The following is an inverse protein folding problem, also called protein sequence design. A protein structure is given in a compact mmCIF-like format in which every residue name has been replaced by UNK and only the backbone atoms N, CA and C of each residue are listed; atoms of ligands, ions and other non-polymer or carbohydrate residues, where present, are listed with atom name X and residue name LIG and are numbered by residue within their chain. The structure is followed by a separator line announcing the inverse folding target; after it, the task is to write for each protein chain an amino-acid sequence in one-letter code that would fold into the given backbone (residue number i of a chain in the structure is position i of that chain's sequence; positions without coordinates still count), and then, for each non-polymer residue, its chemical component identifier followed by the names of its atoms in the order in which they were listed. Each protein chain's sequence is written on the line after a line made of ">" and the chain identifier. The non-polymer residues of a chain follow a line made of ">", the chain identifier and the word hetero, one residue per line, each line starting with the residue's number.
data_IF_685421988379
#
_entry.id   IF_685421988379
#
_cell.length_a   1.000
_cell.length_b   1.000
_cell.length_c   1.000
_cell.angle_alpha   90.00
_cell.angle_beta   90.00
_cell.angle_gamma   90.00
#
_symmetry.space_group_name_H-M   'P 1'
#
loop_
_entity.id
_entity.type
_entity.pdbx_description
1 polymer ?
#
# COMPACT_ATOMS: atom_id res chain seq x y z
N UNK A 1 -2.70 -13.66 -48.12
CA UNK A 1 -2.07 -13.40 -46.81
C UNK A 1 -2.88 -12.89 -45.67
N UNK A 2 -3.55 -13.84 -44.63
CA UNK A 2 -4.36 -13.06 -43.81
C UNK A 2 -3.66 -11.99 -43.06
N UNK A 3 -4.70 -11.06 -43.18
CA UNK A 3 -4.14 -10.00 -42.29
C UNK A 3 -3.88 -10.37 -41.25
N UNK A 4 -2.85 -10.57 -40.84
CA UNK A 4 -1.95 -10.27 -39.12
C UNK A 4 -2.55 -9.12 -38.34
N UNK A 5 -3.98 -9.10 -37.46
CA UNK A 5 -4.32 -8.12 -36.81
C UNK A 5 -2.75 -7.59 -36.24
N UNK A 6 -2.23 -6.81 -36.39
CA UNK A 6 -1.15 -6.01 -35.75
C UNK A 6 -1.99 -5.31 -33.93
N UNK A 7 -2.62 -6.21 -33.50
CA UNK A 7 -3.16 -5.34 -32.29
C UNK A 7 -1.85 -4.83 -31.25
N UNK A 8 -1.69 -3.31 -30.90
CA UNK A 8 -0.74 -3.08 -29.89
C UNK A 8 -2.08 -3.72 -28.67
N UNK A 9 -1.45 -4.28 -28.17
CA UNK A 9 -1.96 -5.10 -26.79
C UNK A 9 -1.40 -4.64 -25.50
N UNK A 10 -0.07 -3.50 -25.79
CA UNK A 10 0.59 -2.66 -24.43
C UNK A 10 1.11 -4.09 -23.43
N UNK A 11 1.62 -4.99 -24.02
CA UNK A 11 2.03 -5.89 -22.92
C UNK A 11 3.30 -6.62 -23.51
N UNK A 12 4.73 -6.63 -23.29
CA UNK A 12 5.59 -7.39 -23.96
C UNK A 12 6.90 -7.94 -23.36
N UNK A 13 6.79 -9.44 -23.70
CA UNK A 13 8.92 -9.96 -22.88
C UNK A 13 9.62 -8.78 -23.85
N UNK A 14 10.25 -8.39 -23.29
CA UNK A 14 11.53 -7.30 -23.90
C UNK A 14 12.46 -8.16 -23.83
N UNK A 15 12.74 -9.27 -22.68
CA UNK A 15 14.16 -9.78 -22.36
C UNK A 15 13.62 -11.05 -21.77
N UNK A 16 13.86 -12.55 -22.53
CA UNK A 16 13.04 -13.34 -22.58
C UNK A 16 13.29 -14.08 -20.75
N UNK A 17 12.43 -14.44 -20.28
CA UNK A 17 12.78 -15.78 -19.19
C UNK A 17 13.60 -16.13 -19.15
N UNK A 18 14.23 -16.61 -18.20
CA UNK A 18 15.22 -18.05 -17.92
C UNK A 18 14.57 -18.87 -17.76
N UNK A 19 14.80 -19.70 -18.03
CA UNK A 19 14.94 -21.30 -17.71
C UNK A 19 14.90 -21.68 -16.30
N UNK A 20 15.06 -21.60 -15.83
CA UNK A 20 15.55 -21.84 -14.35
C UNK A 20 14.17 -21.86 -13.80
N UNK A 21 13.49 -22.67 -12.84
CA UNK A 21 12.16 -22.62 -12.30
C UNK A 21 12.56 -22.06 -10.66
N UNK A 22 13.97 -21.71 -10.52
CA UNK A 22 13.95 -20.73 -9.60
C UNK A 22 14.13 -19.48 -9.71
N UNK A 23 13.52 -18.62 -9.33
CA UNK A 23 13.58 -17.09 -9.27
C UNK A 23 12.98 -15.94 -8.74
N UNK A 24 13.30 -14.51 -8.73
CA UNK A 24 12.77 -13.68 -7.94
C UNK A 24 12.04 -12.56 -8.91
N UNK A 25 10.56 -12.65 -8.89
CA UNK A 25 9.52 -11.85 -9.57
C UNK A 25 9.77 -10.72 -8.81
N UNK A 26 10.26 -9.31 -9.61
CA UNK A 26 10.45 -7.72 -9.00
C UNK A 26 9.40 -7.40 -10.40
N UNK A 27 8.59 -6.77 -9.12
CA UNK A 27 7.57 -5.81 -9.57
C UNK A 27 7.79 -4.57 -9.17
N UNK A 28 8.01 -3.96 -10.74
CA UNK A 28 8.68 -2.27 -10.78
C UNK A 28 7.93 -1.40 -11.47
N UNK A 29 7.66 -0.35 -10.89
CA UNK A 29 7.17 1.23 -11.06
C UNK A 29 6.73 2.11 -9.94
N UNK A 30 6.57 3.00 -10.58
CA UNK A 30 6.49 4.16 -9.77
C UNK A 30 5.53 4.54 -8.91
N UNK A 31 5.50 5.46 -7.81
CA UNK A 31 4.38 4.96 -6.97
C UNK A 31 3.30 5.97 -7.87
N UNK A 32 2.31 4.99 -7.33
CA UNK A 32 0.62 4.85 -8.29
C UNK A 32 0.92 4.53 -9.52
N UNK A 33 2.12 4.35 -10.02
CA UNK A 33 1.49 3.84 -11.45
C UNK A 33 1.34 2.26 -12.35
N UNK A 34 0.89 1.63 -10.72
CA UNK A 34 -0.32 0.36 -11.10
C UNK A 34 0.48 -1.00 -10.43
N UNK A 35 1.61 -0.72 -10.00
CA UNK A 35 2.78 -2.27 -8.98
C UNK A 35 1.37 -2.74 -8.06
N UNK A 36 0.24 -2.34 -7.73
CA UNK A 36 0.09 -3.27 -6.73
C UNK A 36 -0.85 -4.56 -7.46
N UNK A 37 -1.64 -4.22 -9.27
CA UNK A 37 -2.37 -4.45 -9.97
C UNK A 37 -1.45 -5.96 -10.21
N UNK A 38 -0.42 -5.97 -10.67
CA UNK A 38 0.81 -7.00 -11.09
C UNK A 38 0.98 -7.74 -9.50
N UNK A 39 1.49 -6.92 -8.52
CA UNK A 39 1.54 -7.49 -7.22
C UNK A 39 0.50 -8.94 -6.95
N UNK A 40 -0.93 -7.91 -6.92
CA UNK A 40 -2.15 -8.92 -6.97
C UNK A 40 -2.40 -10.24 -7.56
N UNK A 41 -2.55 -9.61 -8.76
CA UNK A 41 -2.41 -10.43 -9.81
C UNK A 41 -1.77 -11.73 -9.33
N UNK A 42 -0.17 -11.41 -9.05
CA UNK A 42 0.52 -12.63 -8.65
C UNK A 42 0.63 -13.63 -7.42
N UNK A 43 -0.06 -12.66 -6.30
CA UNK A 43 -0.64 -13.22 -5.34
C UNK A 43 -1.66 -14.19 -5.27
N UNK A 44 -2.57 -13.94 -6.10
CA UNK A 44 -3.74 -14.58 -6.28
C UNK A 44 -3.52 -15.78 -7.22
N UNK A 45 -2.22 -15.48 -8.21
CA UNK A 45 -2.31 -16.52 -8.82
C UNK A 45 -1.00 -17.91 -7.80
N UNK A 46 -0.73 -17.57 -6.94
CA UNK A 46 -0.51 -18.85 -5.88
C UNK A 46 1.40 -18.28 -5.56
N UNK A 47 2.09 -16.82 -6.21
CA UNK A 47 3.24 -16.79 -6.04
C UNK A 47 3.01 -15.67 -4.25
N UNK A 48 4.20 -16.36 -3.89
CA UNK A 48 4.37 -15.76 -2.14
C UNK A 48 5.32 -14.48 -2.72
N UNK A 49 4.43 -13.43 -2.19
CA UNK A 49 4.87 -11.84 -2.46
C UNK A 49 5.76 -11.23 -1.20
N UNK A 50 5.65 -12.00 0.19
CA UNK A 50 6.32 -11.59 1.32
C UNK A 50 5.44 -11.94 2.45
N UNK A 51 5.94 -11.83 3.13
CA UNK A 51 4.98 -12.68 5.02
C UNK A 51 3.32 -11.76 5.25
N UNK A 52 4.09 -10.34 5.22
CA UNK A 52 3.46 -9.08 5.69
C UNK A 52 2.45 -8.72 3.93
N UNK A 53 2.49 -9.26 2.74
CA UNK A 53 2.32 -8.64 1.20
C UNK A 53 0.28 -9.50 1.51
N UNK A 54 0.29 -8.20 1.75
CA UNK A 54 -1.43 -7.98 1.76
C UNK A 54 -2.12 -7.32 1.18
N UNK A 55 -3.56 -7.43 0.74
CA UNK A 55 -4.50 -6.38 0.00
C UNK A 55 -4.15 -5.15 1.04
N UNK A 56 -4.62 -3.86 0.36
CA UNK A 56 -4.33 -3.87 -1.25
C UNK A 56 -3.52 -3.42 -2.23
N UNK A 57 -2.00 -3.53 -1.46
CA UNK A 57 -0.37 -2.99 -1.63
C UNK A 57 0.14 -4.57 -1.82
N UNK A 58 -0.02 -5.49 -1.44
CA UNK A 58 0.79 -6.44 -1.72
C UNK A 58 2.32 -6.11 -1.59
N UNK A 59 2.68 -5.51 -0.27
CA UNK A 59 4.16 -5.13 -0.41
C UNK A 59 5.50 -5.94 0.82
N UNK A 60 5.72 -6.79 0.43
CA UNK A 60 6.86 -7.00 2.00
C UNK A 60 7.28 -5.95 2.94
N UNK A 61 7.07 -5.04 3.79
CA UNK A 61 7.97 -4.29 4.58
C UNK A 61 8.96 -4.92 5.35
N UNK A 62 9.01 -5.61 5.42
CA UNK A 62 10.36 -6.10 6.41
C UNK A 62 11.38 -6.52 4.97
N UNK A 63 11.35 -7.07 3.80
CA UNK A 63 12.51 -6.84 2.98
C UNK A 63 12.59 -5.82 2.22
N UNK A 64 11.17 -4.42 2.20
CA UNK A 64 11.76 -3.40 2.05
C UNK A 64 12.53 -2.45 2.68
N UNK A 65 12.54 -2.83 4.11
CA UNK A 65 13.22 -1.56 5.01
C UNK A 65 14.55 -2.38 5.18
N UNK A 66 14.66 -3.85 4.94
CA UNK A 66 16.29 -3.94 4.57
C UNK A 66 16.85 -3.69 3.50
N UNK A 67 16.44 -3.00 2.55
CA UNK A 67 17.12 -2.24 1.54
C UNK A 67 17.14 -1.24 1.39
N UNK A 68 15.90 -0.39 2.35
CA UNK A 68 15.85 1.31 2.45
C UNK A 68 16.97 1.58 3.68
N UNK A 69 17.20 0.39 4.64
CA UNK A 69 18.06 1.00 5.76
C UNK A 69 19.46 0.23 5.28
N UNK A 70 19.70 -0.05 3.66
CA UNK A 70 20.99 -1.06 3.60
C UNK A 70 21.56 -1.60 4.53
N UNK A 71 20.40 -2.67 5.10
CA UNK A 71 20.95 -3.51 6.05
C UNK A 71 21.31 -4.42 5.11
N UNK A 72 22.38 -5.09 4.38
CA UNK A 72 23.11 -5.98 3.68
C UNK A 72 23.08 -7.19 4.42
N UNK A 73 23.24 -7.26 5.87
CA UNK A 73 22.92 -8.80 6.94
C UNK A 73 21.23 -9.02 6.58
N UNK A 74 20.62 -8.44 7.04
CA UNK A 74 19.25 -8.39 7.25
C UNK A 74 18.41 -8.65 5.62
N UNK A 75 19.25 -8.12 4.17
CA UNK A 75 18.43 -8.79 3.40
C UNK A 75 19.20 -10.17 3.15
N UNK A 76 20.35 -10.41 2.93
CA UNK A 76 20.66 -11.90 2.46
C UNK A 76 19.65 -12.91 3.48
N UNK A 77 19.77 -12.73 4.43
CA UNK A 77 18.78 -13.66 5.88
C UNK A 77 18.02 -13.74 5.24
N UNK A 78 16.68 -12.33 5.16
CA UNK A 78 15.45 -12.86 4.35
C UNK A 78 15.18 -13.72 3.08
N UNK A 79 16.17 -13.17 2.24
CA UNK A 79 16.61 -13.82 0.24
C UNK A 79 16.91 -15.00 0.91
N UNK A 80 17.83 -14.83 1.11
CA UNK A 80 17.96 -16.61 1.66
C UNK A 80 17.01 -17.80 2.47
N UNK A 81 16.20 -17.26 3.27
CA UNK A 81 15.04 -17.73 3.98
C UNK A 81 13.93 -17.84 3.01
N UNK A 82 13.80 -16.97 1.86
CA UNK A 82 12.20 -17.29 1.13
C UNK A 82 13.10 -18.23 -0.29
N UNK A 83 14.16 -18.26 -0.16
CA UNK A 83 14.68 -18.80 -1.57
C UNK A 83 14.94 -20.40 -0.94
N UNK A 84 14.72 -20.79 0.29
CA UNK A 84 14.57 -21.62 0.58
C UNK A 84 12.91 -22.41 1.02
N UNK A 85 12.17 -21.71 1.09
CA UNK A 85 10.92 -21.93 1.20
C UNK A 85 10.31 -22.08 -0.16
N UNK A 86 10.56 -21.24 -0.85
CA UNK A 86 9.76 -21.53 -1.99
C UNK A 86 10.85 -21.12 -3.03
N UNK A 87 10.20 -22.05 -4.32
CA UNK A 87 11.00 -21.75 -5.85
C UNK A 87 10.95 -20.19 -6.53
N UNK A 88 9.88 -20.06 -6.40
CA UNK A 88 9.47 -18.53 -7.11
C UNK A 88 8.52 -18.63 -5.78
N UNK A 89 9.01 -17.02 -5.59
CA UNK A 89 8.51 -15.53 -4.85
C UNK A 89 8.38 -14.55 -5.83
N UNK A 90 7.92 -13.64 -5.28
CA UNK A 90 7.84 -12.17 -5.33
C UNK A 90 8.11 -11.00 -4.90
N UNK A 91 8.33 -9.58 -5.17
CA UNK A 91 8.79 -8.80 -4.26
C UNK A 91 8.28 -7.85 -4.91
N UNK A 92 7.75 -6.44 -4.46
CA UNK A 92 7.05 -5.55 -4.75
C UNK A 92 7.16 -4.32 -3.78
N UNK A 93 7.95 -3.26 -4.02
CA UNK A 93 8.14 -1.92 -3.67
C UNK A 93 8.33 -0.92 -4.63
N UNK A 94 7.40 0.10 -4.44
CA UNK A 94 7.81 1.38 -5.33
C UNK A 94 8.72 2.45 -5.51
N UNK A 95 9.32 2.26 -4.48
CA UNK A 95 11.06 2.90 -4.13
C UNK A 95 11.91 2.38 -4.57
N UNK A 96 11.69 0.91 -5.49
CA UNK A 96 12.67 -0.14 -5.77
C UNK A 96 13.21 0.52 -7.20
N UNK A 97 12.56 1.66 -8.01
CA UNK A 97 13.22 2.39 -8.45
C UNK A 97 14.46 3.12 -8.19
N UNK A 98 14.54 3.16 -7.27
CA UNK A 98 16.15 4.23 -6.46
C UNK A 98 17.42 3.32 -6.23
N UNK A 99 16.94 2.28 -6.04
CA UNK A 99 17.95 0.93 -6.06
C UNK A 99 17.85 -0.53 -6.29
N UNK A 100 17.23 -0.47 -7.80
CA UNK A 100 17.69 -1.53 -8.72
C UNK A 100 18.61 -2.43 -8.91
N UNK A 101 19.94 -1.87 -8.70
CA UNK A 101 21.22 -2.58 -8.98
C UNK A 101 21.33 -3.46 -7.67
N UNK A 102 21.40 -2.61 -6.59
CA UNK A 102 21.55 -3.02 -5.21
C UNK A 102 20.28 -4.45 -5.09
N UNK A 103 19.14 -4.60 -5.59
CA UNK A 103 18.31 -5.64 -5.72
C UNK A 103 18.53 -6.70 -6.75
N UNK A 104 19.12 -5.94 -7.91
CA UNK A 104 19.62 -6.93 -8.78
C UNK A 104 20.54 -7.61 -8.39
N UNK A 105 21.65 -7.40 -8.18
CA UNK A 105 23.18 -7.99 -6.99
C UNK A 105 22.45 -9.24 -5.79
N UNK A 106 21.71 -8.33 -5.28
CA UNK A 106 21.14 -9.81 -3.85
C UNK A 106 20.26 -10.67 -4.22
N UNK A 107 19.20 -10.75 -5.22
CA UNK A 107 18.09 -11.93 -5.15
C UNK A 107 18.38 -12.88 -6.22
N UNK A 108 18.26 -13.81 -6.18
CA UNK A 108 18.36 -14.94 -7.31
C UNK A 108 17.45 -14.90 -8.72
N UNK A 109 18.37 -14.90 -9.41
CA UNK A 109 17.28 -14.84 -10.87
C UNK A 109 16.29 -14.47 -11.19
N UNK A 110 16.78 -12.69 -11.09
CA UNK A 110 15.76 -11.32 -11.01
C UNK A 110 15.14 -11.41 -12.16
N UNK A 111 13.56 -11.74 -12.57
CA UNK A 111 13.08 -11.62 -13.75
C UNK A 111 11.56 -10.25 -12.89
N UNK A 112 11.65 -9.19 -14.05
CA UNK A 112 11.02 -7.93 -13.99
C UNK A 112 10.04 -7.76 -14.73
N UNK A 113 8.65 -6.81 -14.02
CA UNK A 113 7.36 -6.79 -14.43
C UNK A 113 7.53 -5.50 -14.18
N UNK A 114 7.57 -4.87 -15.29
CA UNK A 114 7.40 -3.51 -14.72
C UNK A 114 6.72 -2.55 -15.62
N UNK A 115 5.59 -2.11 -14.84
CA UNK A 115 4.49 -1.48 -15.26
C UNK A 115 5.11 0.58 -15.38
N UNK A 116 4.42 0.64 -16.90
CA UNK A 116 3.74 1.80 -17.36
C UNK A 116 2.49 2.52 -17.37
N UNK A 117 2.37 3.91 -17.00
CA UNK A 117 0.72 4.02 -16.90
C UNK A 117 1.49 6.06 -16.67
N UNK A 118 0.05 5.94 -17.63
CA UNK A 118 0.12 7.91 -18.01
C UNK A 118 1.00 8.49 -16.78
N UNK A 119 1.94 9.59 -17.26
CA UNK A 119 2.27 10.27 -16.48
C UNK A 119 1.02 11.49 -15.75
N UNK A 120 -0.06 11.97 -16.54
CA UNK A 120 -1.03 12.86 -15.92
C UNK A 120 -1.88 12.03 -15.48
N UNK A 121 -2.02 10.91 -15.00
CA UNK A 121 -3.04 10.15 -13.95
C UNK A 121 -2.19 9.69 -13.23
N UNK A 122 -0.48 9.94 -13.32
CA UNK A 122 0.04 9.20 -11.66
C UNK A 122 -0.05 10.81 -11.00
N UNK A 123 0.04 11.39 -11.73
CA UNK A 123 0.35 12.86 -10.93
C UNK A 123 -0.78 13.68 -10.55
N UNK A 124 -1.60 13.20 -11.18
CA UNK A 124 -3.34 13.65 -10.47
C UNK A 124 -3.67 12.91 -9.25
N UNK A 125 -3.42 11.24 -9.39
CA UNK A 125 -3.66 10.87 -8.18
C UNK A 125 -2.43 11.23 -7.13
N UNK A 126 -1.33 11.40 -7.18
CA UNK A 126 -0.34 11.99 -6.21
C UNK A 126 -0.70 13.37 -5.92
N UNK A 127 -1.51 14.40 -6.35
CA UNK A 127 -1.95 15.63 -6.01
C UNK A 127 -3.06 15.57 -4.84
N UNK A 128 -4.31 14.48 -5.10
CA UNK A 128 -5.27 14.12 -4.21
C UNK A 128 -4.75 13.17 -3.02
N UNK A 129 -3.31 13.07 -2.78
CA UNK A 129 -2.93 12.58 -1.53
C UNK A 129 -1.62 12.98 -0.74
N UNK A 130 -0.91 13.57 -1.88
CA UNK A 130 0.65 14.59 -1.21
C UNK A 130 0.31 16.30 -1.43
N UNK A 131 -0.63 16.97 -1.50
CA UNK A 131 -0.79 18.09 -2.08
C UNK A 131 0.18 18.84 -2.85
N UNK A 132 0.66 17.73 -3.88
CA UNK A 132 1.86 18.22 -4.15
C UNK A 132 1.57 19.14 -5.89
N UNK A 133 2.20 19.80 -6.33
CA UNK A 133 1.92 20.13 -7.52
C UNK A 133 2.25 19.22 -8.72
N UNK A 134 1.23 19.23 -9.74
CA UNK A 134 1.38 18.49 -10.75
C UNK A 134 2.38 18.38 -11.73
N UNK A 135 3.05 19.66 -12.32
CA UNK A 135 4.05 19.19 -12.33
C UNK A 135 5.02 18.80 -12.37
N UNK A 136 5.49 19.40 -11.15
CA UNK A 136 6.67 18.39 -10.53
C UNK A 136 6.35 16.86 -10.06
N UNK A 137 5.30 16.72 -10.29
CA UNK A 137 5.09 15.01 -9.93
C UNK A 137 5.03 14.78 -11.36
N UNK A 138 4.76 14.86 -12.28
CA UNK A 138 4.80 14.33 -13.42
C UNK A 138 6.56 14.80 -13.93
N UNK A 139 7.43 15.76 -13.58
CA UNK A 139 8.64 15.73 -14.07
C UNK A 139 9.68 14.43 -13.10
N UNK A 140 9.25 14.65 -11.43
CA UNK A 140 9.61 13.10 -10.66
C UNK A 140 9.24 11.78 -11.59
N UNK A 141 8.06 11.39 -11.91
CA UNK A 141 7.71 10.28 -12.24
C UNK A 141 8.60 10.06 -14.04
N UNK A 142 8.81 11.30 -14.76
CA UNK A 142 9.77 11.01 -16.08
C UNK A 142 11.33 10.56 -15.23
N UNK A 143 11.64 10.95 -14.55
CA UNK A 143 12.81 10.84 -13.91
C UNK A 143 13.14 8.87 -13.31
N UNK A 144 11.96 8.92 -12.78
CA UNK A 144 11.71 7.38 -11.94
C UNK A 144 11.39 6.58 -13.38
N UNK A 145 10.91 7.03 -13.81
CA UNK A 145 10.98 5.36 -15.59
C UNK A 145 11.97 5.93 -15.65
N UNK A 146 12.65 7.07 -16.15
CA UNK A 146 14.12 6.73 -17.26
C UNK A 146 14.71 5.94 -15.97
N UNK A 147 15.24 6.43 -15.05
CA UNK A 147 16.14 5.29 -14.04
C UNK A 147 15.65 3.60 -14.56
N UNK A 148 14.36 3.00 -14.53
CA UNK A 148 14.10 1.91 -15.23
C UNK A 148 14.13 1.89 -16.24
N UNK A 149 14.85 2.63 -17.04
CA UNK A 149 14.72 2.03 -18.38
C UNK A 149 16.12 2.36 -18.44
N UNK A 150 16.79 2.86 -18.27
CA UNK A 150 18.42 2.76 -18.05
C UNK A 150 18.93 1.74 -17.05
N UNK A 151 18.11 1.24 -16.29
CA UNK A 151 18.45 0.15 -15.36
C UNK A 151 18.35 -1.30 -16.31
N UNK A 152 17.00 -1.31 -17.20
CA UNK A 152 16.79 -1.94 -18.38
C UNK A 152 17.88 -2.27 -18.85
N UNK A 153 17.96 -1.22 -20.03
CA UNK A 153 19.12 -1.20 -21.12
C UNK A 153 20.79 -1.67 -20.72
N UNK A 154 20.97 -0.96 -19.47
CA UNK A 154 22.21 -1.72 -18.75
C UNK A 154 22.10 -3.47 -18.57
N UNK A 155 21.53 -3.74 -17.74
CA UNK A 155 21.88 -5.19 -17.70
C UNK A 155 20.60 -6.06 -18.01
N UNK A 156 19.90 -5.29 -19.13
CA UNK A 156 19.34 -6.43 -19.53
C UNK A 156 18.43 -8.07 -19.23
N UNK A 157 17.75 -7.78 -18.06
CA UNK A 157 17.35 -8.58 -17.03
C UNK A 157 16.18 -9.14 -17.67
N UNK A 158 15.89 -10.57 -17.55
CA UNK A 158 14.31 -11.16 -18.02
C UNK A 158 13.32 -9.71 -17.29
N UNK A 159 12.61 -9.55 -18.47
CA UNK A 159 12.00 -8.16 -18.19
C UNK A 159 10.11 -8.35 -19.15
N UNK A 160 9.18 -8.26 -18.43
CA UNK A 160 7.51 -7.98 -18.71
C UNK A 160 7.63 -6.51 -18.79
N UNK A 161 7.22 -5.44 -19.81
CA UNK A 161 7.11 -4.61 -19.92
C UNK A 161 5.10 -4.59 -19.92
N UNK A 162 4.46 -3.64 -19.08
CA UNK A 162 3.12 -3.36 -19.27
C UNK A 162 2.59 -2.24 -19.21
N UNK A 163 1.86 -2.08 -19.99
CA UNK A 163 0.90 -0.75 -20.04
C UNK A 163 -0.07 -1.04 -19.18
N UNK A 164 -0.24 -0.20 -18.08
CA UNK A 164 -1.15 -0.52 -17.28
C UNK A 164 -3.02 0.19 -17.80
N UNK A 165 -3.16 0.88 -18.40
CA UNK A 165 -4.74 1.12 -19.27
C UNK A 165 -4.72 0.04 -19.77
N UNK A 166 -3.76 -1.02 -20.64
CA UNK A 166 -4.09 -2.12 -21.89
C UNK A 166 -3.79 -3.37 -20.67
N UNK A 167 -3.39 -3.81 -19.20
CA UNK A 167 -3.38 -4.55 -18.88
C UNK A 167 -5.04 -4.54 -17.79
N UNK A 168 -5.20 -3.25 -17.42
CA UNK A 168 -7.20 -3.14 -17.39
C UNK A 168 -7.89 -3.56 -18.16
N UNK A 169 -7.79 -2.87 -19.68
CA UNK A 169 -9.10 -3.60 -20.67
C UNK A 169 -8.90 -4.94 -21.07
N UNK A 170 -7.60 -5.71 -20.80
CA UNK A 170 -7.56 -6.99 -21.24
C UNK A 170 -6.91 -8.13 -20.31
N UNK A 171 -7.37 -8.02 -19.60
CA UNK A 171 -7.12 -8.67 -18.01
C UNK A 171 -6.62 -9.98 -18.52
N UNK A 172 -7.72 -10.84 -18.99
CA UNK A 172 -7.11 -12.62 -19.79
C UNK A 172 -5.53 -12.19 -20.39
N UNK A 173 -5.45 -11.71 -21.16
CA UNK A 173 -4.33 -11.32 -21.90
C UNK A 173 -2.97 -10.92 -20.59
N UNK A 174 -3.10 -9.77 -20.04
CA UNK A 174 -2.33 -9.56 -19.09
C UNK A 174 -1.71 -10.80 -18.24
N UNK A 175 -2.86 -11.70 -17.57
CA UNK A 175 -2.96 -12.87 -16.40
C UNK A 175 -1.89 -14.21 -17.54
N UNK A 176 -2.53 -14.29 -18.44
CA UNK A 176 -1.84 -15.70 -19.18
C UNK A 176 -0.37 -15.03 -19.42
N UNK A 177 -0.15 -13.77 -20.17
CA UNK A 177 1.15 -13.47 -20.34
C UNK A 177 2.16 -13.00 -18.87
N UNK A 178 1.39 -12.76 -17.87
CA UNK A 178 1.82 -13.03 -16.25
C UNK A 178 2.69 -14.57 -15.95
N UNK A 179 1.75 -15.49 -16.47
CA UNK A 179 1.62 -16.91 -16.11
C UNK A 179 3.02 -17.94 -16.90
N UNK A 180 3.07 -16.84 -18.42
CA UNK A 180 4.08 -17.19 -19.41
C UNK A 180 5.59 -16.56 -18.79
N UNK A 181 5.27 -15.66 -18.58
CA UNK A 181 6.76 -14.86 -18.04
C UNK A 181 7.27 -15.40 -17.06
N UNK A 182 6.71 -15.57 -16.01
CA UNK A 182 6.77 -16.00 -14.96
C UNK A 182 6.93 -17.96 -14.04
N UNK A 183 6.29 -18.11 -15.55
CA UNK A 183 6.62 -19.85 -15.86
C UNK A 183 6.01 -20.49 -14.75
N UNK A 184 4.86 -20.48 -14.31
CA UNK A 184 3.73 -20.91 -13.40
C UNK A 184 2.78 -21.16 -13.92
N UNK A 185 2.35 -22.50 -13.63
CA UNK A 185 0.83 -23.14 -14.00
C UNK A 185 -0.53 -23.17 -12.80
N UNK A 186 -0.77 -21.89 -12.70
CA UNK A 186 -2.06 -21.41 -11.42
C UNK A 186 -2.96 -22.64 -11.67
N UNK A 187 -3.68 -23.23 -10.62
CA UNK A 187 -4.77 -23.85 -10.57
C UNK A 187 -6.16 -22.97 -11.48
N UNK A 188 -7.03 -23.81 -11.98
CA UNK A 188 -8.27 -22.50 -12.15
C UNK A 188 -8.90 -21.78 -11.19
N UNK A 189 -9.15 -22.02 -10.33
CA UNK A 189 -9.05 -21.50 -8.70
C UNK A 189 -8.12 -20.30 -8.80
N UNK A 190 -7.21 -20.39 -8.65
CA UNK A 190 -6.26 -19.35 -8.93
C UNK A 190 -6.22 -18.05 -9.77
N UNK A 191 -6.34 -18.99 -11.16
CA UNK A 191 -6.50 -18.17 -12.47
C UNK A 191 -7.68 -17.26 -12.17
N UNK A 192 -8.89 -17.66 -11.55
CA UNK A 192 -10.26 -17.17 -11.49
C UNK A 192 -10.17 -16.09 -10.44
N UNK A 193 -9.62 -16.23 -9.40
CA UNK A 193 -9.19 -15.24 -8.14
C UNK A 193 -8.74 -14.08 -9.33
N UNK A 194 -7.26 -14.29 -9.71
CA UNK A 194 -6.23 -13.59 -10.67
C UNK A 194 -7.34 -12.37 -11.66
N UNK A 195 -8.50 -12.74 -11.94
CA UNK A 195 -9.30 -12.00 -13.20
C UNK A 195 -10.23 -11.49 -12.78
N UNK A 196 -10.75 -11.67 -11.30
CA UNK A 196 -11.75 -11.58 -10.25
C UNK A 196 -11.01 -10.30 -9.60
N UNK A 197 -9.86 -10.63 -9.16
CA UNK A 197 -9.23 -9.03 -8.25
C UNK A 197 -8.76 -7.71 -9.30
N UNK A 198 -8.32 -8.58 -10.78
CA UNK A 198 -8.14 -7.03 -11.83
C UNK A 198 -9.35 -6.48 -11.77
N UNK A 199 -9.83 -5.27 -11.29
CA UNK A 199 -10.94 -4.36 -11.50
C UNK A 199 -11.03 -3.15 -12.19
N UNK A 200 -11.49 -2.77 -13.10
CA UNK A 200 -11.49 -0.87 -12.98
C UNK A 200 -11.96 -0.33 -11.51
N UNK A 201 -10.90 0.71 -11.10
CA UNK A 201 -11.16 1.60 -10.04
C UNK A 201 -11.30 0.49 -8.74
N UNK A 202 -10.52 0.11 -8.28
CA UNK A 202 -10.79 -0.56 -6.77
C UNK A 202 -11.01 0.45 -5.66
N UNK A 203 -12.13 0.35 -5.08
CA UNK A 203 -12.52 1.75 -3.73
C UNK A 203 -11.43 1.42 -2.93
N UNK A 204 -11.92 0.03 -2.85
CA UNK A 204 -10.85 -0.26 -1.63
C UNK A 204 -9.11 0.55 -1.54
N UNK A 205 -8.69 0.25 -2.30
CA UNK A 205 -7.46 1.20 -3.20
C UNK A 205 -7.20 2.09 -2.87
N UNK A 206 -8.53 3.14 -3.09
CA UNK A 206 -8.03 4.60 -3.37
C UNK A 206 -8.53 4.35 -1.94
N UNK A 207 -9.31 4.14 -1.24
CA UNK A 207 -9.26 4.65 0.50
C UNK A 207 -8.13 4.20 1.23
N UNK A 208 -7.29 3.10 0.78
CA UNK A 208 -6.37 3.00 1.54
C UNK A 208 -4.87 3.53 1.54
N UNK A 209 -5.22 4.56 0.59
CA UNK A 209 -3.71 5.35 -0.32
C UNK A 209 -4.03 6.32 -0.54
N UNK A 210 -5.12 6.72 0.17
CA UNK A 210 -4.65 8.60 0.29
C UNK A 210 -3.96 8.95 1.59
N UNK A 211 -2.87 9.74 1.15
CA UNK A 211 -2.03 10.42 2.18
C UNK A 211 -2.97 11.50 2.79
N UNK A 212 -2.91 11.85 3.86
CA UNK A 212 -3.89 12.80 4.68
C UNK A 212 -5.48 12.11 5.41
N UNK A 213 -5.30 10.95 5.18
CA UNK A 213 -6.36 10.14 5.76
C UNK A 213 -6.39 10.25 7.32
N UNK A 214 -7.19 11.04 7.35
CA UNK A 214 -7.46 10.68 9.26
C UNK A 214 -7.55 9.16 9.76
N UNK A 215 -6.57 8.63 10.47
CA UNK A 215 -6.53 7.63 11.50
C UNK A 215 -6.74 7.76 12.97
N UNK A 216 -7.37 7.13 13.21
CA UNK A 216 -7.44 6.81 14.73
C UNK A 216 -8.63 5.84 15.71
N UNK A 217 -8.29 5.91 17.08
CA UNK A 217 -9.46 4.48 17.36
C UNK A 217 -9.41 5.12 18.59
N UNK A 218 -10.73 4.55 18.84
CA UNK A 218 -11.36 5.03 20.71
C UNK A 218 -11.03 3.40 21.02
N UNK A 219 -10.13 3.84 22.24
CA UNK A 219 -9.60 2.63 23.17
C UNK A 219 -10.94 2.42 24.22
N UNK A 220 -11.11 3.48 24.98
CA UNK A 220 -11.52 3.00 26.01
C UNK A 220 -12.54 4.59 26.25
N UNK A 221 -13.61 3.94 26.72
CA UNK A 221 -15.00 4.63 26.88
C UNK A 221 -15.48 4.07 28.14
N UNK A 222 -15.58 5.12 29.20
CA UNK A 222 -16.07 4.46 30.94
C UNK A 222 -16.94 6.14 30.94
N UNK A 223 -17.41 6.02 32.33
CA UNK A 223 -18.46 6.88 32.69
C UNK A 223 -18.00 8.58 32.80
N UNK A 224 -16.81 8.82 33.02
CA UNK A 224 -16.05 9.76 33.47
C UNK A 224 -14.90 10.20 32.22
N UNK A 225 -14.36 9.12 31.46
CA UNK A 225 -13.11 9.43 30.67
C UNK A 225 -13.40 8.48 29.01
N UNK A 226 -13.23 9.50 28.00
CA UNK A 226 -12.93 9.26 26.80
C UNK A 226 -11.77 8.96 26.22
N UNK A 227 -10.84 8.27 25.95
CA UNK A 227 -9.78 8.13 25.37
C UNK A 227 -9.22 7.48 24.21
N UNK A 228 -8.24 7.49 23.68
CA UNK A 228 -7.91 6.90 22.12
C UNK A 228 -6.70 7.50 21.53
N UNK A 229 -6.28 7.86 20.44
CA UNK A 229 -5.61 8.48 19.35
C UNK A 229 -6.35 8.71 18.31
N UNK A 230 -5.48 9.80 17.56
CA UNK A 230 -5.74 10.18 16.04
C UNK A 230 -4.54 10.92 15.40
N UNK A 231 -4.34 10.79 14.03
CA UNK A 231 -3.72 10.90 13.67
C UNK A 231 -4.02 11.18 11.90
N UNK A 232 -2.80 11.38 10.72
CA UNK A 232 -2.82 11.45 9.83
C UNK A 232 -1.69 10.51 8.72
N UNK A 233 -2.47 9.68 7.96
CA UNK A 233 -1.87 8.34 7.66
C UNK A 233 -0.39 8.91 7.21
N UNK A 234 0.86 8.67 7.48
CA UNK A 234 1.79 8.67 6.34
C UNK A 234 2.54 10.05 6.38
N UNK A 235 2.08 11.07 7.44
CA UNK A 235 2.47 12.01 7.22
C UNK A 235 4.13 12.23 7.53
N UNK A 236 5.14 13.16 7.14
CA UNK A 236 6.23 13.24 6.79
C UNK A 236 6.41 13.96 8.26
N UNK A 237 5.82 14.86 8.41
CA UNK A 237 6.12 16.31 9.37
C UNK A 237 4.95 16.02 9.97
N UNK A 238 4.47 15.53 11.46
CA UNK A 238 3.10 15.04 12.29
C UNK A 238 2.51 16.17 12.68
N UNK A 239 1.13 16.77 11.65
CA UNK A 239 0.56 17.55 12.53
C UNK A 239 -0.66 16.96 13.39
N UNK A 240 -0.70 17.25 14.78
CA UNK A 240 -1.47 17.20 15.45
C UNK A 240 -3.03 17.43 15.28
N UNK A 241 -3.79 16.41 15.17
CA UNK A 241 -5.25 16.48 14.84
C UNK A 241 -5.88 17.18 15.77
N UNK A 242 -6.76 17.96 15.49
CA UNK A 242 -7.75 18.42 16.34
C UNK A 242 -9.46 17.62 16.63
N UNK A 243 -10.00 17.16 17.47
CA UNK A 243 -10.52 16.48 17.77
C UNK A 243 -11.67 17.05 18.52
N UNK A 244 -13.29 16.31 18.31
CA UNK A 244 -14.07 16.81 18.88
C UNK A 244 -15.09 15.84 19.23
N UNK A 245 -15.52 15.48 20.92
CA UNK A 245 -16.40 14.46 21.26
C UNK A 245 -17.47 14.82 20.82
N UNK A 246 -18.55 14.16 21.00
CA UNK A 246 -19.88 14.69 20.80
C UNK A 246 -20.85 13.16 20.91
N UNK A 247 -21.72 13.59 22.67
CA UNK A 247 -22.54 13.03 23.09
C UNK A 247 -23.98 12.93 22.47
N UNK A 248 -24.37 12.00 21.78
CA UNK A 248 -26.13 12.40 21.35
C UNK A 248 -25.98 13.36 20.53
N UNK A 249 -25.37 13.37 19.56
CA UNK A 249 -24.54 14.26 18.22
C UNK A 249 -24.94 16.06 18.76
N UNK A 250 -24.17 15.81 20.28
CA UNK A 250 -24.55 17.33 20.67
C UNK A 250 -22.50 17.29 21.11
N UNK A 251 -21.93 18.47 20.10
CA UNK A 251 -20.40 18.45 20.49
C UNK A 251 -20.63 19.12 22.25
N UNK A 252 -19.22 18.62 22.77
CA UNK A 252 -19.18 17.99 24.48
C UNK A 252 -18.16 19.16 24.58
N UNK A 253 -17.17 18.72 23.86
CA UNK A 253 -15.42 19.59 24.33
C UNK A 253 -14.66 18.73 22.81
N UNK A 254 -13.63 19.84 22.67
CA UNK A 254 -12.22 19.84 21.62
C UNK A 254 -11.32 19.74 22.55
N UNK A 255 -10.37 19.13 21.85
CA UNK A 255 -8.92 18.99 22.21
C UNK A 255 -8.06 18.49 21.34
N UNK A 256 -6.87 19.05 21.26
CA UNK A 256 -5.53 18.08 20.03
C UNK A 256 -5.37 17.34 20.43
N UNK A 257 -5.02 15.94 19.91
CA UNK A 257 -4.41 14.51 19.85
C UNK A 257 -2.82 14.58 19.72
N UNK A 258 -2.92 15.35 20.47
CA UNK A 258 -0.90 15.72 21.10
C UNK A 258 -0.74 14.64 22.16
N UNK A 259 -1.16 14.10 22.55
CA UNK A 259 -0.21 13.11 24.13
C UNK A 259 0.41 11.96 23.74
N UNK A 260 1.86 11.63 23.88
CA UNK A 260 2.41 10.77 23.82
C UNK A 260 1.85 9.51 23.83
N UNK A 261 2.03 8.77 23.28
CA UNK A 261 2.02 6.99 23.35
C UNK A 261 3.08 6.35 23.05
N UNK A 262 3.74 5.41 23.70
CA UNK A 262 4.68 4.60 22.88
C UNK A 262 4.35 3.94 22.48
N UNK A 263 3.91 3.07 22.27
CA UNK A 263 2.32 1.90 21.49
C UNK A 263 2.44 2.36 20.04
N UNK A 264 2.04 3.68 19.82
CA UNK A 264 2.28 4.38 18.75
C UNK A 264 3.69 4.28 17.73
N UNK A 265 4.26 4.45 18.68
CA UNK A 265 5.63 5.03 18.28
C UNK A 265 6.24 3.27 18.00
N UNK A 266 6.30 2.41 19.12
CA UNK A 266 6.71 1.17 18.99
C UNK A 266 6.23 0.30 17.54
N UNK A 267 5.28 0.87 17.70
CA UNK A 267 4.29 -0.42 16.44
C UNK A 267 4.28 0.33 14.85
N UNK A 268 4.91 1.78 14.74
CA UNK A 268 5.27 2.65 13.60
C UNK A 268 4.02 2.86 12.76
N UNK A 269 3.25 3.09 13.97
CA UNK A 269 1.49 3.85 13.59
C UNK A 269 1.80 5.55 13.71
N UNK A 270 2.41 5.90 14.63
CA UNK A 270 2.85 7.48 14.19
C UNK A 270 4.19 7.84 14.33
N UNK A 271 5.05 8.62 14.07
CA UNK A 271 6.68 8.92 13.60
C UNK A 271 6.67 9.35 14.78
N UNK A 272 6.54 10.32 15.99
CA UNK A 272 6.50 10.74 17.53
C UNK A 272 5.97 9.96 18.65
N UNK A 273 4.76 8.82 17.99
CA UNK A 273 3.92 8.67 19.55
C UNK A 273 3.04 10.27 20.12
N UNK A 274 3.08 11.32 19.61
CA UNK A 274 2.26 12.10 19.99
C UNK A 274 1.02 12.05 19.07
N UNK A 275 0.27 11.08 19.18
CA UNK A 275 -1.43 11.34 18.57
C UNK A 275 -2.04 10.67 19.56
N UNK A 276 -2.10 11.17 20.90
CA UNK A 276 -3.37 10.46 21.71
C UNK A 276 -3.97 11.74 22.58
N UNK A 277 -5.28 11.28 22.80
CA UNK A 277 -6.19 11.68 23.14
C UNK A 277 -6.59 11.46 24.61
N UNK A 278 -7.45 12.47 25.60
CA UNK A 278 -8.02 11.79 26.66
C UNK A 278 -9.53 13.04 26.79
N UNK A 279 -10.48 12.48 27.13
CA UNK A 279 -11.69 13.88 27.30
C UNK A 279 -11.77 13.31 28.67
N UNK A 280 -11.83 14.10 30.20
CA UNK A 280 -12.11 14.04 31.02
C UNK A 280 -13.57 15.01 31.25
N UNK A 281 -14.51 13.85 31.24
CA UNK A 281 -16.01 14.86 31.92
C UNK A 281 -16.27 14.87 33.23
N UNK A 282 -16.87 16.02 33.07
CA UNK A 282 -17.63 16.69 34.50
C UNK A 282 -18.70 15.64 34.95
N UNK A 283 -19.42 16.46 36.33
CA UNK A 283 -20.44 15.51 36.58
C UNK A 283 -21.80 15.79 35.70
N UNK A 284 -21.57 17.02 35.13
CA UNK A 284 -22.84 17.42 33.98
C UNK A 284 -22.85 16.76 33.04
N UNK A 285 -21.69 15.83 32.70
CA UNK A 285 -21.66 15.48 31.44
C UNK A 285 -21.39 13.79 31.45
N UNK A 286 -21.08 13.41 32.56
CA UNK A 286 -20.72 11.95 32.81
C UNK A 286 -21.65 11.04 31.89
N UNK A 287 -21.39 9.86 31.38
CA UNK A 287 -21.85 9.20 30.50
C UNK A 287 -23.18 7.78 31.40
N UNK A 288 -24.49 8.17 30.42
CA UNK A 288 -25.61 7.44 31.13
C UNK A 288 -25.46 5.91 29.82
N UNK A 289 -25.80 4.63 30.26
CA UNK A 289 -26.38 3.69 29.83
C UNK A 289 -27.27 4.56 28.51
N UNK A 290 -27.00 3.97 26.89
CA UNK A 290 -27.74 4.28 26.18
C UNK A 290 -27.02 5.46 25.41
N UNK A 291 -25.96 6.16 25.91
CA UNK A 291 -25.58 7.33 24.97
C UNK A 291 -25.00 7.04 24.16
N UNK A 292 -24.68 8.05 23.15
CA UNK A 292 -24.17 7.42 21.85
C UNK A 292 -22.96 8.32 22.06
N UNK A 293 -21.53 7.78 21.83
CA UNK A 293 -20.68 8.57 21.99
C UNK A 293 -19.75 8.82 20.51
N UNK A 294 -19.61 9.76 20.36
CA UNK A 294 -19.04 10.19 18.76
C UNK A 294 -17.38 10.92 18.98
N UNK A 295 -16.54 10.91 18.05
CA UNK A 295 -15.22 10.87 18.10
C UNK A 295 -15.00 11.93 16.80
N UNK A 296 -15.06 13.13 16.39
CA UNK A 296 -14.34 13.30 15.26
C UNK A 296 -13.46 14.28 15.19
N UNK A 297 -12.42 14.29 13.66
CA UNK A 297 -11.74 15.09 13.39
C UNK A 297 -12.58 16.14 13.35
N UNK A 298 -12.34 17.80 13.76
CA UNK A 298 -13.05 18.65 13.89
C UNK A 298 -13.17 19.15 12.46
N UNK A 299 -12.36 19.60 11.31
CA UNK A 299 -12.28 20.09 10.23
C UNK A 299 -13.20 19.11 9.23
N UNK A 300 -13.13 17.73 9.11
CA UNK A 300 -13.40 17.15 8.02
C UNK A 300 -14.90 16.35 8.54
N UNK A 301 -14.40 16.72 9.92
CA UNK A 301 -15.82 15.69 10.71
C UNK A 301 -16.19 14.35 10.70
N UNK A 302 -14.67 13.92 9.88
CA UNK A 302 -14.82 11.99 9.77
C UNK A 302 -14.53 11.71 11.38
N UNK A 303 -15.51 10.42 11.58
CA UNK A 303 -15.19 9.77 12.70
C UNK A 303 -14.21 8.31 12.71
N UNK A 304 -13.20 8.35 14.03
CA UNK A 304 -12.49 7.83 14.13
C UNK A 304 -13.02 6.44 14.38
N UNK A 305 -12.21 5.21 14.51
CA UNK A 305 -12.74 4.06 14.50
C UNK A 305 -13.32 3.89 15.87
N UNK A 306 -14.20 2.81 16.06
CA UNK A 306 -15.06 2.63 17.21
C UNK A 306 -15.89 4.27 17.72
N UNK A 307 -16.29 4.62 16.51
CA UNK A 307 -17.02 5.82 16.50
C UNK A 307 -18.63 5.81 15.65
N UNK A 308 -19.61 5.70 16.11
CA UNK A 308 -20.12 5.93 17.26
C UNK A 308 -19.80 4.84 18.10
N UNK A 309 -19.75 5.28 19.66
CA UNK A 309 -19.96 3.75 20.71
C UNK A 309 -21.30 4.32 21.58
N UNK A 310 -21.39 3.24 21.71
CA UNK A 310 -22.88 2.97 22.67
C UNK A 310 -22.73 2.20 24.12
N UNK A 311 -23.08 3.66 25.12
CA UNK A 311 -22.67 2.83 26.44
C UNK A 311 -23.11 2.24 27.00
N UNK A 312 -22.82 1.04 27.47
CA UNK A 312 -23.51 -0.38 28.04
C UNK A 312 -23.76 0.18 29.74
N UNK A 313 -24.06 -0.43 30.82
CA UNK A 313 -23.87 -0.79 32.17
C UNK A 313 -22.30 -0.68 32.54
N UNK A 314 -21.86 -2.15 31.83
CA UNK A 314 -20.86 -2.36 32.30
C UNK A 314 -19.47 -1.06 31.77
N UNK A 315 -19.77 -0.28 31.11
CA UNK A 315 -19.28 1.35 30.60
C UNK A 315 -19.21 1.98 31.66
N UNK A 316 -20.60 2.29 32.83
CA UNK A 316 -20.60 3.20 33.71
C UNK A 316 -20.43 2.77 35.05
N UNK A 317 -20.35 1.07 34.99
CA UNK A 317 -19.66 0.44 36.71
C UNK A 317 -18.48 0.59 37.27
#
# INVERSE_FOLDING_TARGET
>A
MPESNFTNDGIQILFPPSQSSEKTLIVVGIARGGTSLAAGALSHLGVFMGEAAHSPVFEDLRLSSAFENNDITAIYSIVSSYNVQHKTWGWKRPSVVNYLSSVHEAVRNPHYICLFKDLFSVANRNRISMESEVLKNMERSLIEYSNVVQFLTTNKPPCLMVSYDKALANKKLFIDRICEFAGIEPSSEEYQNAMNFITPSPKEYFDATRAGKIIGHIDVVSRNTVHGWAALSADTEPKPLTIILLINNKPIAELIADKYREDLLGHKVHVTGYAGFEFILDDKHTLKPGDIIRIQEKSSGVDLVNSPWTITEENTA
#
